data_IF_116789403239
#
_entry.id   IF_116789403239
#
_cell.length_a   1.000
_cell.length_b   1.000
_cell.length_c   1.000
_cell.angle_alpha   90.00
_cell.angle_beta   90.00
_cell.angle_gamma   90.00
#
_symmetry.space_group_name_H-M   'P 1'
#
loop_
_entity.id
_entity.type
_entity.pdbx_description
1 polymer ?
#
# COMPACT_ATOMS: atom_id res chain seq x y z
N UNK A 1 4.76 -16.68 -3.27
CA UNK A 1 3.91 -15.08 -2.00
C UNK A 1 2.42 -15.02 -3.13
N UNK A 2 2.08 -15.71 -4.69
CA UNK A 2 0.51 -15.37 -5.04
C UNK A 2 0.27 -16.97 -4.65
N UNK A 3 0.70 -18.04 -4.29
CA UNK A 3 0.02 -19.15 -4.19
C UNK A 3 -0.64 -19.30 -2.75
N UNK A 4 0.44 -19.20 -1.84
CA UNK A 4 -0.32 -18.50 -0.64
C UNK A 4 -1.36 -17.40 0.05
N UNK A 5 -1.33 -16.72 -1.21
CA UNK A 5 -2.32 -15.65 -0.90
C UNK A 5 -3.74 -15.99 -1.61
N UNK A 6 -3.25 -16.72 -2.65
CA UNK A 6 -5.13 -16.88 -2.91
C UNK A 6 -5.61 -18.24 -2.02
N UNK A 7 -4.74 -19.20 -1.53
CA UNK A 7 -5.02 -20.33 -1.07
C UNK A 7 -5.80 -19.27 0.40
N UNK A 8 -5.20 -18.51 0.97
CA UNK A 8 -5.34 -17.78 2.45
C UNK A 8 -7.05 -17.12 1.70
N UNK A 9 -7.04 -16.21 0.68
CA UNK A 9 -8.74 -16.00 -0.16
C UNK A 9 -9.48 -17.01 0.15
N UNK A 10 -8.86 -18.02 -0.81
CA UNK A 10 -10.35 -19.26 -0.74
C UNK A 10 -10.88 -19.58 0.49
N UNK A 11 -9.57 -19.72 1.76
CA UNK A 11 -10.47 -20.75 2.71
C UNK A 11 -11.17 -19.50 3.19
N UNK A 12 -10.91 -18.54 3.17
CA UNK A 12 -11.34 -17.07 4.50
C UNK A 12 -12.72 -16.80 3.24
N UNK A 13 -12.79 -16.83 2.35
CA UNK A 13 -13.99 -16.82 1.27
C UNK A 13 -15.28 -18.22 1.56
N UNK A 14 -14.36 -19.42 1.65
CA UNK A 14 -15.33 -20.37 2.15
C UNK A 14 -15.79 -21.22 3.86
N UNK A 15 -14.41 -21.23 4.07
CA UNK A 15 -14.45 -21.32 5.72
C UNK A 15 -13.57 -20.27 6.62
N UNK A 16 -14.47 -19.61 6.75
CA UNK A 16 -13.78 -18.24 7.41
C UNK A 16 -13.62 -18.47 8.93
N UNK A 17 -14.31 -19.65 9.41
CA UNK A 17 -14.12 -19.85 11.00
C UNK A 17 -13.07 -21.39 11.08
N UNK A 18 -12.45 -21.17 9.79
CA UNK A 18 -11.29 -22.92 9.85
C UNK A 18 -10.40 -22.54 10.86
N UNK A 19 -9.97 -21.09 10.50
CA UNK A 19 -8.60 -20.72 11.22
C UNK A 19 -8.88 -20.06 12.23
N UNK A 20 -9.99 -20.12 13.49
CA UNK A 20 -10.62 -19.57 14.52
C UNK A 20 -10.68 -20.68 15.67
N UNK A 21 -10.03 -22.04 15.49
CA UNK A 21 -9.81 -22.77 16.20
C UNK A 21 -9.09 -22.55 17.43
N UNK A 22 -8.62 -21.66 17.88
CA UNK A 22 -8.24 -20.30 19.23
C UNK A 22 -6.97 -21.36 19.15
N UNK A 23 -6.25 -20.56 20.29
CA UNK A 23 -4.78 -20.61 20.60
C UNK A 23 -4.07 -19.86 19.54
N UNK A 24 -3.06 -20.48 18.80
CA UNK A 24 -1.76 -19.97 18.34
C UNK A 24 -2.63 -19.75 16.88
N UNK A 25 -2.90 -20.94 16.50
CA UNK A 25 -3.22 -20.85 15.01
C UNK A 25 -4.23 -19.44 15.18
N UNK A 26 -5.02 -19.23 15.60
CA UNK A 26 -5.95 -17.85 15.32
C UNK A 26 -5.14 -16.51 15.27
N UNK A 27 -4.06 -16.34 16.28
CA UNK A 27 -3.56 -15.65 16.97
C UNK A 27 -2.37 -15.34 15.59
N UNK A 28 -1.77 -16.51 14.86
CA UNK A 28 -0.73 -16.18 13.71
C UNK A 28 -1.64 -16.05 12.49
N UNK A 29 -2.58 -16.55 12.17
CA UNK A 29 -3.98 -16.35 10.80
C UNK A 29 -4.29 -15.64 10.78
N UNK A 30 -5.19 -14.86 12.05
CA UNK A 30 -6.24 -14.05 11.79
C UNK A 30 -5.94 -13.14 12.45
N UNK A 31 -4.92 -12.52 13.63
CA UNK A 31 -5.14 -11.60 14.09
C UNK A 31 -3.48 -11.02 14.36
N UNK A 32 -2.28 -12.12 13.31
CA UNK A 32 -0.83 -11.96 13.32
C UNK A 32 -0.55 -11.08 12.04
N UNK A 33 -1.36 -10.73 11.29
CA UNK A 33 -0.26 -9.79 10.14
C UNK A 33 0.08 -8.83 10.04
N UNK A 34 -0.27 -7.59 11.09
CA UNK A 34 -0.04 -6.47 11.56
C UNK A 34 1.47 -6.90 12.17
N UNK A 35 1.43 -7.53 13.25
CA UNK A 35 3.09 -8.42 13.52
C UNK A 35 3.84 -8.74 13.09
N UNK A 36 3.71 -9.60 12.06
CA UNK A 36 4.10 -10.56 10.69
C UNK A 36 4.73 -9.48 10.02
N UNK A 37 4.21 -8.51 9.68
CA UNK A 37 4.45 -7.27 8.43
C UNK A 37 5.52 -6.55 9.10
N UNK A 38 5.34 -6.24 10.92
CA UNK A 38 6.47 -5.44 11.13
C UNK A 38 7.71 -6.20 11.72
N UNK A 39 7.59 -7.42 12.11
CA UNK A 39 9.03 -8.45 12.27
C UNK A 39 9.80 -8.65 10.73
N UNK A 40 8.74 -8.57 9.71
CA UNK A 40 9.20 -8.86 8.40
C UNK A 40 9.91 -7.57 7.89
N UNK A 41 9.45 -6.92 8.14
CA UNK A 41 9.98 -5.11 7.10
C UNK A 41 11.58 -4.94 8.54
N UNK A 42 11.08 -5.35 10.33
CA UNK A 42 12.20 -4.96 10.70
C UNK A 42 13.39 -5.99 10.04
N UNK A 43 13.57 -6.90 9.93
CA UNK A 43 14.37 -8.00 9.37
C UNK A 43 15.39 -6.95 8.01
N UNK A 44 13.90 -7.24 6.83
CA UNK A 44 14.30 -6.18 5.40
C UNK A 44 14.82 -4.99 6.03
N UNK A 45 14.91 -4.24 6.87
CA UNK A 45 15.39 -2.76 7.29
C UNK A 45 16.32 -2.74 8.24
N UNK A 46 17.00 -4.18 8.55
CA UNK A 46 18.29 -4.44 9.15
C UNK A 46 19.44 -4.53 8.09
N UNK A 47 19.16 -5.36 6.89
CA UNK A 47 19.75 -5.42 5.81
C UNK A 47 20.36 -4.24 5.17
N UNK A 48 19.90 -3.08 5.38
CA UNK A 48 19.69 -1.99 4.52
C UNK A 48 21.61 -1.19 4.79
N UNK A 49 22.54 -0.95 3.99
CA UNK A 49 23.13 0.27 4.66
C UNK A 49 22.78 1.53 4.13
N UNK A 50 23.42 2.37 5.58
CA UNK A 50 22.77 3.54 5.11
C UNK A 50 23.62 4.36 3.86
N UNK A 51 24.62 4.00 3.34
CA UNK A 51 25.30 4.16 2.27
C UNK A 51 23.73 4.17 0.92
N UNK A 52 23.20 3.14 1.23
CA UNK A 52 22.00 2.55 -0.04
C UNK A 52 20.80 3.59 0.34
N UNK A 53 20.91 4.25 1.54
CA UNK A 53 19.56 5.38 2.03
C UNK A 53 19.14 6.41 0.59
N UNK A 54 20.20 7.33 -0.04
CA UNK A 54 19.72 8.13 -1.06
C UNK A 54 19.42 7.53 -2.06
N UNK A 55 20.26 6.47 -2.76
CA UNK A 55 19.32 6.04 -3.60
C UNK A 55 18.49 5.19 -3.71
N UNK A 56 18.27 4.25 -2.87
CA UNK A 56 17.01 4.09 -2.61
C UNK A 56 15.38 5.31 -2.13
N UNK A 57 15.66 6.35 -2.18
CA UNK A 57 14.85 7.52 -1.71
C UNK A 57 14.23 7.54 -3.36
N UNK A 58 15.20 7.66 -4.27
CA UNK A 58 15.31 7.99 -5.40
C UNK A 58 14.34 7.16 -6.19
N UNK A 59 14.68 6.03 -5.97
CA UNK A 59 14.31 4.58 -6.78
C UNK A 59 12.92 4.76 -6.12
N UNK A 60 12.74 4.87 -5.12
CA UNK A 60 11.15 4.71 -4.41
C UNK A 60 10.23 5.74 -4.72
N UNK A 61 11.14 6.99 -5.04
CA UNK A 61 9.96 8.02 -4.85
C UNK A 61 9.80 8.19 -7.09
N UNK A 62 11.10 7.73 -7.84
CA UNK A 62 10.49 7.57 -9.33
C UNK A 62 9.62 6.71 -9.10
N UNK A 63 9.15 5.67 -8.90
CA UNK A 63 8.47 4.11 -8.85
C UNK A 63 7.28 4.80 -8.32
N UNK A 64 7.02 5.72 -7.87
CA UNK A 64 5.67 6.14 -6.89
C UNK A 64 5.12 7.22 -7.99
N UNK A 65 5.97 8.20 -8.25
CA UNK A 65 5.78 9.14 -8.67
C UNK A 65 5.45 8.90 -10.60
N UNK A 66 6.10 7.78 -11.14
CA UNK A 66 5.89 7.04 -12.16
C UNK A 66 4.58 6.75 -12.64
N UNK A 67 4.13 5.73 -11.69
CA UNK A 67 2.92 5.20 -11.08
C UNK A 67 1.98 5.87 -11.22
N UNK A 68 2.17 7.35 -10.31
CA UNK A 68 1.06 8.06 -10.19
C UNK A 68 0.74 8.66 -11.80
N UNK A 69 1.62 9.26 -12.27
CA UNK A 69 1.54 9.94 -13.44
C UNK A 69 0.85 9.29 -14.38
N UNK A 70 1.12 7.71 -14.86
CA UNK A 70 0.89 6.98 -15.75
C UNK A 70 -0.95 6.80 -15.15
N UNK A 71 -1.19 6.27 -13.76
CA UNK A 71 -2.68 6.43 -13.60
C UNK A 71 -3.23 7.35 -13.95
N UNK A 72 -3.30 8.69 -13.71
CA UNK A 72 -3.61 10.07 -14.00
C UNK A 72 -3.81 10.18 -15.38
N UNK A 73 -2.54 9.68 -16.33
CA UNK A 73 -2.73 9.44 -17.45
C UNK A 73 -3.90 8.81 -18.26
N UNK A 74 -3.71 7.81 -18.04
CA UNK A 74 -4.91 7.02 -18.29
C UNK A 74 -6.40 7.06 -17.98
N UNK A 75 -6.76 7.51 -16.54
CA UNK A 75 -8.17 7.87 -15.96
C UNK A 75 -8.29 9.26 -16.94
N UNK A 76 -7.35 10.03 -17.26
CA UNK A 76 -8.07 11.64 -17.73
C UNK A 76 -8.19 10.91 -19.72
N UNK A 77 -7.12 9.81 -20.31
CA UNK A 77 -7.56 9.35 -21.28
C UNK A 77 -9.00 8.95 -21.56
N UNK A 78 -9.15 7.74 -20.14
CA UNK A 78 -10.40 7.38 -20.74
C UNK A 78 -11.53 8.40 -20.00
N UNK A 79 -11.26 9.29 -19.40
CA UNK A 79 -12.64 10.54 -19.17
C UNK A 79 -12.44 11.30 -20.70
N UNK A 80 -11.35 11.57 -21.14
CA UNK A 80 -11.58 12.31 -22.41
C UNK A 80 -12.55 11.98 -23.60
N UNK A 81 -12.15 10.26 -23.72
CA UNK A 81 -12.25 9.27 -24.57
C UNK A 81 -13.92 9.02 -24.53
N UNK A 82 -14.30 8.30 -23.42
CA UNK A 82 -15.49 7.61 -23.27
C UNK A 82 -16.02 8.97 -22.23
N UNK A 83 -15.79 9.59 -21.89
CA UNK A 83 -17.04 10.97 -20.67
C UNK A 83 -16.86 9.76 -19.61
N UNK A 84 -18.07 10.52 -18.90
CA UNK A 84 -18.75 10.32 -17.48
C UNK A 84 -18.78 8.69 -17.13
N UNK A 85 -19.47 7.61 -18.38
CA UNK A 85 -19.51 6.51 -18.17
C UNK A 85 -18.22 5.50 -18.15
N UNK A 86 -17.54 6.02 -19.15
CA UNK A 86 -15.61 5.37 -18.81
C UNK A 86 -15.54 4.30 -19.73
N UNK A 87 -15.01 3.11 -19.27
CA UNK A 87 -15.16 2.01 -20.27
C UNK A 87 -15.82 0.63 -19.50
N UNK A 88 -16.39 0.11 -19.95
CA UNK A 88 -16.89 -1.08 -18.98
C UNK A 88 -17.52 -0.49 -17.63
N UNK A 89 -18.43 0.35 -17.87
CA UNK A 89 -18.53 1.09 -16.28
C UNK A 89 -17.20 1.64 -15.35
N UNK A 90 -16.31 1.51 -15.82
CA UNK A 90 -15.21 1.75 -14.92
C UNK A 90 -15.05 3.53 -15.31
N UNK A 91 -15.08 4.07 -14.56
CA UNK A 91 -15.24 6.01 -14.84
C UNK A 91 -13.59 5.73 -14.89
N UNK A 92 -13.19 7.45 -15.38
CA UNK A 92 -11.99 7.43 -15.17
C UNK A 92 -10.85 7.94 -13.68
N UNK A 93 -11.83 8.26 -12.82
CA UNK A 93 -11.44 7.96 -11.16
C UNK A 93 -11.11 6.61 -10.49
N UNK A 94 -12.15 6.27 -11.24
CA UNK A 94 -11.58 4.56 -10.80
C UNK A 94 -11.01 3.74 -10.97
N UNK A 95 -10.57 4.09 -12.40
CA UNK A 95 -9.07 3.28 -12.83
C UNK A 95 -7.93 4.03 -11.79
N UNK A 96 -7.98 5.96 -12.33
CA UNK A 96 -7.19 6.33 -11.24
C UNK A 96 -6.83 5.39 -9.93
N UNK A 97 -8.04 5.39 -8.71
CA UNK A 97 -7.62 4.65 -7.94
C UNK A 97 -7.80 3.17 -7.96
N UNK A 98 -7.36 2.61 -8.48
CA UNK A 98 -7.34 1.17 -8.80
C UNK A 98 -5.79 0.77 -9.35
N UNK A 99 -5.26 1.65 -10.04
CA UNK A 99 -3.68 1.73 -10.67
C UNK A 99 -3.15 2.71 -9.41
N UNK A 100 -3.47 3.53 -8.95
CA UNK A 100 -2.47 3.91 -7.60
C UNK A 100 -2.71 3.33 -6.18
N UNK A 101 -3.49 2.37 -6.30
CA UNK A 101 -3.60 1.42 -4.93
C UNK A 101 -1.94 0.34 -5.63
N UNK A 102 -1.34 0.20 -4.11
CA UNK A 102 0.29 -0.68 -4.24
C UNK A 102 -0.16 -1.54 -2.71
N UNK A 103 0.44 -2.76 -3.47
CA UNK A 103 0.91 -3.07 -1.97
C UNK A 103 2.14 -3.49 -1.45
N UNK A 104 2.54 -2.53 -0.51
CA UNK A 104 3.81 -2.76 0.09
C UNK A 104 4.29 -4.03 0.53
N UNK A 105 3.00 -4.93 1.24
CA UNK A 105 3.76 -6.22 1.73
C UNK A 105 3.88 -7.50 0.95
N UNK A 106 3.63 -7.16 -0.76
CA UNK A 106 3.49 -8.33 -1.74
C UNK A 106 5.31 -7.50 -1.94
N UNK A 107 5.35 -6.23 -2.27
CA UNK A 107 6.41 -5.80 -2.76
C UNK A 107 7.42 -5.85 -2.05
N UNK A 108 7.84 -5.73 -0.99
CA UNK A 108 8.70 -6.59 0.32
C UNK A 108 9.07 -7.77 0.18
N UNK A 109 7.99 -8.87 0.55
CA UNK A 109 8.12 -10.15 -0.16
C UNK A 109 9.23 -10.35 -1.45
N UNK A 110 8.41 -9.88 -2.21
CA UNK A 110 9.53 -10.01 -3.96
C UNK A 110 10.89 -9.10 -4.12
N UNK A 111 10.68 -8.25 -3.52
CA UNK A 111 12.29 -7.46 -3.15
C UNK A 111 13.29 -8.05 -1.99
N UNK A 112 12.75 -8.98 -1.09
CA UNK A 112 13.20 -8.92 0.17
C UNK A 112 14.14 -10.93 -0.59
N UNK A 113 13.33 -11.38 -1.99
CA UNK A 113 13.66 -12.61 -2.35
C UNK A 113 14.65 -12.38 -3.75
N UNK A 114 13.78 -11.47 -4.45
CA UNK A 114 14.95 -10.74 -5.86
C UNK A 114 15.49 -9.67 -6.19
N UNK A 115 15.46 -8.84 -5.18
CA UNK A 115 15.44 -7.44 -5.45
C UNK A 115 17.09 -7.11 -4.61
N UNK A 116 17.31 -5.88 -4.69
CA UNK A 116 18.78 -5.97 -4.01
C UNK A 116 18.69 -4.68 -2.81
N UNK A 117 19.37 -4.40 -2.28
CA UNK A 117 19.55 -3.23 -1.14
C UNK A 117 18.57 -1.77 -1.31
N UNK A 118 19.10 -1.19 -2.53
CA UNK A 118 17.69 -0.56 -3.25
C UNK A 118 16.42 -0.45 -2.98
N UNK A 119 16.10 -1.63 -3.76
CA UNK A 119 14.84 -2.08 -3.75
C UNK A 119 14.14 -2.57 -2.46
N UNK A 120 15.03 -2.97 -1.41
CA UNK A 120 14.62 -3.49 -0.03
C UNK A 120 14.10 -1.92 0.66
N UNK A 121 15.27 -0.61 0.64
CA UNK A 121 15.07 0.44 0.91
C UNK A 121 13.92 1.80 0.76
N UNK A 122 13.33 1.36 -1.22
CA UNK A 122 12.04 1.92 -1.94
C UNK A 122 11.32 1.59 -1.24
N UNK A 123 11.09 0.10 -0.51
CA UNK A 123 9.40 0.02 0.38
C UNK A 123 9.50 1.35 1.77
N UNK A 124 10.29 2.15 2.49
CA UNK A 124 9.80 3.09 2.63
C UNK A 124 9.31 4.07 2.46
N UNK A 125 9.47 4.72 0.97
CA UNK A 125 8.84 5.63 0.32
C UNK A 125 7.26 5.05 -0.14
N UNK A 126 7.59 3.52 -0.42
CA UNK A 126 6.24 3.34 -0.99
C UNK A 126 5.35 2.92 0.14
N UNK A 127 5.55 3.08 1.16
CA UNK A 127 4.94 2.79 2.41
C UNK A 127 4.41 4.10 2.85
N UNK A 128 4.61 5.23 2.48
CA UNK A 128 4.54 6.62 2.76
C UNK A 128 3.18 6.72 1.45
N UNK A 129 3.68 6.42 0.34
CA UNK A 129 2.46 6.21 -0.30
C UNK A 129 0.89 5.56 -0.35
N UNK A 130 1.47 4.13 0.49
CA UNK A 130 0.15 3.48 1.02
C UNK A 130 -0.61 3.79 2.36
N UNK A 131 0.44 4.70 2.79
CA UNK A 131 -0.01 5.18 4.18
C UNK A 131 -0.62 6.52 4.28
N UNK A 132 -1.28 7.34 5.45
CA UNK A 132 -1.73 8.17 5.60
C UNK A 132 -0.76 9.32 4.80
N UNK A 133 0.37 9.42 5.20
CA UNK A 133 1.35 10.82 5.01
C UNK A 133 1.21 11.76 3.43
N UNK A 134 0.95 10.57 2.09
CA UNK A 134 0.16 12.35 0.87
C UNK A 134 -1.19 12.74 0.75
N UNK A 135 -1.85 11.67 1.88
CA UNK A 135 -2.66 12.40 1.91
C UNK A 135 -3.35 13.46 3.37
N UNK A 136 -2.01 13.55 4.24
CA UNK A 136 -1.95 14.72 5.34
C UNK A 136 -1.60 15.65 4.47
N UNK A 137 -0.86 15.10 3.84
CA UNK A 137 0.17 16.72 2.81
C UNK A 137 -0.97 17.38 2.31
N UNK A 138 -1.70 16.56 1.37
CA UNK A 138 -2.93 16.81 0.05
C UNK A 138 -4.03 17.78 1.17
N UNK A 139 -4.12 16.84 2.59
CA UNK A 139 -5.87 17.63 3.10
C UNK A 139 -4.88 18.48 4.04
N UNK A 140 -3.96 18.38 4.62
CA UNK A 140 -3.06 19.36 5.40
C UNK A 140 -3.57 20.64 5.52
N UNK A 141 -3.81 21.49 4.71
CA UNK A 141 -4.36 22.89 4.62
C UNK A 141 -5.50 22.85 4.57
N UNK A 142 -6.47 21.96 3.54
CA UNK A 142 -8.04 22.17 4.28
C UNK A 142 -8.46 21.35 5.20
N UNK A 143 -8.03 20.07 6.01
CA UNK A 143 -8.45 19.49 7.19
C UNK A 143 -8.28 20.87 8.81
N UNK A 144 -6.52 21.41 8.66
CA UNK A 144 -6.41 22.08 9.73
C UNK A 144 -7.63 22.75 10.64
N UNK A 145 -8.54 23.40 9.98
CA UNK A 145 -10.05 23.76 10.69
C UNK A 145 -10.77 22.43 11.33
N UNK A 146 -10.84 21.41 10.50
CA UNK A 146 -11.70 20.66 10.74
C UNK A 146 -11.45 19.49 11.70
N UNK A 147 -10.19 19.73 11.84
CA UNK A 147 -8.94 19.28 13.06
C UNK A 147 -9.23 19.76 14.26
N UNK A 148 -9.27 21.38 13.95
CA UNK A 148 -9.09 22.23 15.52
C UNK A 148 -10.94 22.40 15.74
N UNK A 149 -11.81 21.53 14.97
CA UNK A 149 -12.96 21.48 15.62
C UNK A 149 -12.97 20.16 16.00
N UNK A 150 -12.36 19.10 15.96
CA UNK A 150 -12.29 17.41 16.18
C UNK A 150 -11.52 17.52 17.96
N UNK A 151 -10.95 18.69 18.25
CA UNK A 151 -10.11 19.00 19.87
C UNK A 151 -10.72 19.92 20.31
N UNK A 152 -11.68 20.75 19.84
CA UNK A 152 -12.25 21.68 20.60
C UNK A 152 -13.70 20.71 21.18
N UNK A 153 -14.29 19.48 20.47
CA UNK A 153 -15.31 18.87 21.22
C UNK A 153 -14.70 17.98 21.84
N UNK A 154 -13.82 17.54 22.64
CA UNK A 154 -12.97 17.08 23.71
C UNK A 154 -13.21 17.45 24.96
N UNK A 155 -13.40 18.90 25.21
CA UNK A 155 -13.22 20.00 26.51
C UNK A 155 -14.37 20.31 26.90
#
# INVERSE_FOLDING_TARGET
MVVPLVIGAVINTFAPHALEVGGFTTALFKNGAAPLIGAFLLCMGAGISIKAAPQALLQGGTITLTKLLIAIALGLGVEHLFGAEGIFGLSGLAIIAAMSNSNGGLYAALVGEFGNERDVGAISILSLNDGPFFTMIALGRQVWPTFRSWHSLRY
#
